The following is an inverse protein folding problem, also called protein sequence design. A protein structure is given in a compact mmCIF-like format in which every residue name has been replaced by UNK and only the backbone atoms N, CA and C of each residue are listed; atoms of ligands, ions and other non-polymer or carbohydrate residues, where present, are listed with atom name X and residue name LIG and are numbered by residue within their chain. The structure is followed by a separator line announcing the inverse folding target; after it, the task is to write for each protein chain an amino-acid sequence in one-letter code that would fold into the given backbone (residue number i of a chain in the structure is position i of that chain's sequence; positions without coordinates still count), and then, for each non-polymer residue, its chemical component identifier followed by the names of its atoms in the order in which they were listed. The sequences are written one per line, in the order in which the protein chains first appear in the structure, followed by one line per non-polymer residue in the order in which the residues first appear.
data_IF_751270432961
#
_entry.id   IF_751270432961
#
_cell.length_a   1.000
_cell.length_b   1.000
_cell.length_c   1.000
_cell.angle_alpha   90.00
_cell.angle_beta   90.00
_cell.angle_gamma   90.00
#
_symmetry.space_group_name_H-M   'P 1'
#
loop_
_entity.id
_entity.type
_entity.pdbx_description
1 polymer ?
#
# COMPACT_ATOMS: atom_id res chain seq x y z
N UNK A 1 -25.77 18.55 5.03
CA UNK A 1 -24.86 18.87 4.95
C UNK A 1 -24.38 17.26 4.79
N UNK A 2 -23.24 16.95 3.62
CA UNK A 2 -22.82 15.15 3.70
C UNK A 2 -21.63 15.33 4.85
N UNK A 3 -21.59 14.23 5.06
CA UNK A 3 -20.34 13.63 6.05
C UNK A 3 -19.03 13.91 5.34
N UNK A 4 -18.35 14.34 5.63
CA UNK A 4 -16.83 14.82 5.11
C UNK A 4 -16.57 13.25 4.98
N UNK A 5 -16.67 12.35 4.01
CA UNK A 5 -16.14 11.58 3.23
C UNK A 5 -14.80 12.20 3.59
N UNK A 6 -13.58 10.47 4.04
CA UNK A 6 -12.47 11.26 3.83
C UNK A 6 -12.45 11.28 2.14
N UNK A 7 -11.61 12.49 2.00
CA UNK A 7 -11.16 12.92 0.67
C UNK A 7 -10.10 11.78 0.58
N UNK A 8 -9.86 10.56 -0.22
CA UNK A 8 -9.32 9.75 0.32
C UNK A 8 -8.00 10.38 -0.16
N UNK A 9 -6.71 10.13 0.44
CA UNK A 9 -5.84 10.96 -0.04
C UNK A 9 -5.34 10.97 -1.51
N UNK A 10 -4.80 12.06 -1.82
CA UNK A 10 -4.25 12.51 -2.98
C UNK A 10 -2.56 12.19 -2.95
N UNK A 11 -1.59 11.44 -3.70
CA UNK A 11 -0.27 11.27 -3.51
C UNK A 11 0.48 11.82 -4.43
N UNK A 12 0.98 12.72 -4.25
CA UNK A 12 2.17 13.92 -5.41
C UNK A 12 3.35 13.16 -5.37
N UNK A 13 3.92 12.27 -4.32
CA UNK A 13 5.07 11.63 -4.32
C UNK A 13 4.66 10.13 -4.92
N UNK A 14 4.84 9.22 -5.70
CA UNK A 14 4.97 8.54 -6.15
C UNK A 14 6.11 7.18 -6.51
N UNK A 15 6.70 6.10 -5.54
CA UNK A 15 7.34 4.73 -5.15
C UNK A 15 6.54 4.33 -6.61
N UNK A 16 7.55 4.02 -7.59
CA UNK A 16 7.19 3.11 -8.97
C UNK A 16 7.94 1.61 -8.24
N UNK A 17 6.96 1.08 -8.52
CA UNK A 17 7.99 -0.38 -8.45
C UNK A 17 7.76 -1.70 -9.24
N UNK A 18 8.51 -2.16 -9.39
CA UNK A 18 8.10 -3.36 -10.57
C UNK A 18 9.19 -4.72 -10.25
N UNK A 19 8.76 -5.60 -9.73
CA UNK A 19 9.71 -6.94 -9.17
C UNK A 19 10.03 -7.72 -10.88
N UNK A 20 11.13 -8.24 -10.80
CA UNK A 20 11.66 -9.02 -11.65
C UNK A 20 11.88 -10.56 -10.69
N UNK A 21 11.30 -11.94 -10.92
CA UNK A 21 11.39 -12.94 -10.42
C UNK A 21 11.84 -14.60 -11.51
N UNK A 22 12.61 -15.10 -10.08
CA UNK A 22 12.77 -16.46 -11.22
C UNK A 22 10.95 -17.00 -11.81
N UNK A 23 11.96 -17.35 -13.18
CA UNK A 23 10.53 -17.90 -13.96
C UNK A 23 10.69 -19.04 -14.29
N UNK A 24 9.73 -19.79 -15.15
CA UNK A 24 10.27 -21.05 -16.44
C UNK A 24 9.42 -20.75 -17.27
N UNK A 25 9.43 -22.26 -18.10
CA UNK A 25 8.28 -21.96 -19.66
C UNK A 25 7.43 -22.97 -18.90
N UNK A 26 6.23 -21.87 -18.65
CA UNK A 26 5.35 -22.98 -18.07
C UNK A 26 5.08 -22.59 -16.57
N UNK A 27 4.97 -23.26 -15.85
CA UNK A 27 4.67 -23.33 -14.17
C UNK A 27 5.94 -22.17 -13.51
N UNK A 28 5.59 -21.39 -13.05
CA UNK A 28 6.28 -20.80 -12.13
C UNK A 28 6.91 -21.68 -11.16
N UNK A 29 8.48 -21.25 -10.27
CA UNK A 29 9.40 -22.00 -9.56
C UNK A 29 8.18 -21.89 -8.17
N UNK A 30 7.88 -23.13 -7.59
CA UNK A 30 7.74 -22.72 -5.63
C UNK A 30 8.83 -23.53 -5.03
N UNK A 31 9.25 -22.25 -4.62
CA UNK A 31 8.91 -21.27 -4.02
C UNK A 31 9.46 -20.04 -5.34
N UNK A 32 8.37 -19.72 -6.06
CA UNK A 32 9.10 -18.29 -6.70
C UNK A 32 9.79 -17.31 -6.04
N UNK A 33 11.18 -16.64 -6.37
CA UNK A 33 11.83 -15.78 -5.64
C UNK A 33 12.21 -14.40 -6.76
N UNK A 34 11.87 -13.19 -5.63
CA UNK A 34 12.56 -11.95 -6.49
C UNK A 34 13.84 -12.17 -6.61
N UNK A 35 14.22 -11.59 -8.25
CA UNK A 35 15.52 -11.51 -8.67
C UNK A 35 16.40 -10.09 -8.92
N UNK A 36 15.37 -9.16 -8.73
CA UNK A 36 15.46 -7.66 -9.29
C UNK A 36 14.15 -7.02 -8.41
N UNK A 37 14.69 -6.00 -7.52
CA UNK A 37 14.22 -4.76 -6.68
C UNK A 37 14.34 -3.92 -7.00
N UNK A 38 13.66 -3.00 -7.80
CA UNK A 38 13.94 -1.76 -8.33
C UNK A 38 13.11 -0.91 -8.06
N UNK A 39 12.90 0.33 -7.75
CA UNK A 39 11.56 1.90 -7.73
C UNK A 39 12.66 2.71 -8.41
N UNK A 40 11.78 3.60 -8.79
CA UNK A 40 11.84 4.88 -9.11
C UNK A 40 10.75 5.88 -8.49
N UNK A 41 11.55 6.93 -7.82
CA UNK A 41 10.81 8.09 -7.14
C UNK A 41 10.08 8.81 -7.98
N UNK A 42 9.43 9.48 -7.87
CA UNK A 42 9.09 11.05 -9.13
C UNK A 42 7.52 11.54 -7.80
N UNK A 43 7.69 13.03 -8.48
CA UNK A 43 6.81 14.04 -7.67
C UNK A 43 6.30 14.72 -8.57
N UNK A 44 4.54 14.46 -8.47
CA UNK A 44 4.34 15.40 -9.45
C UNK A 44 3.72 16.92 -8.81
N UNK A 45 3.36 17.87 -9.36
CA UNK A 45 2.81 17.52 -11.08
C UNK A 45 3.67 17.41 -12.04
N UNK A 46 5.53 17.50 -12.15
CA UNK A 46 5.92 17.76 -12.83
C UNK A 46 6.64 16.09 -13.47
N UNK A 47 6.57 15.15 -12.69
CA UNK A 47 6.90 13.63 -12.70
C UNK A 47 8.58 13.60 -13.01
N UNK A 48 8.78 14.26 -12.23
CA UNK A 48 10.68 14.66 -11.91
C UNK A 48 10.82 13.42 -11.16
N UNK A 49 11.98 12.61 -11.78
CA UNK A 49 12.64 11.63 -11.34
C UNK A 49 13.44 12.46 -9.65
N UNK A 50 12.77 12.01 -8.55
CA UNK A 50 13.63 12.27 -7.33
C UNK A 50 14.99 11.47 -7.21
N UNK A 51 14.72 10.38 -7.33
CA UNK A 51 15.93 9.47 -6.83
C UNK A 51 15.24 7.82 -7.59
N UNK A 52 16.36 6.83 -7.58
CA UNK A 52 16.28 5.62 -8.16
C UNK A 52 16.76 4.73 -7.29
N UNK A 53 16.20 3.67 -6.63
CA UNK A 53 16.50 2.48 -6.43
C UNK A 53 16.96 1.28 -7.24
N UNK A 54 17.93 -0.03 -7.01
CA UNK A 54 18.01 -0.60 -7.79
C UNK A 54 18.77 -1.95 -7.55
N UNK A 55 18.59 -2.82 -6.88
CA UNK A 55 19.44 -3.82 -6.67
C UNK A 55 19.11 -5.20 -7.35
N UNK A 56 19.86 -6.23 -7.87
CA UNK A 56 19.74 -7.44 -7.71
C UNK A 56 19.22 -8.58 -6.28
N UNK A 57 18.74 -9.61 -6.48
CA UNK A 57 18.37 -10.07 -4.98
C UNK A 57 18.85 -11.64 -5.51
N UNK A 58 19.69 -12.55 -4.48
CA UNK A 58 20.22 -13.47 -4.44
C UNK A 58 18.89 -14.15 -4.51
N UNK A 59 18.56 -15.17 -5.64
CA UNK A 59 17.68 -16.54 -4.43
C UNK A 59 18.39 -17.95 -4.43
N UNK A 60 17.52 -17.90 -3.21
CA UNK A 60 18.27 -19.48 -1.90
C UNK A 60 17.70 -20.53 -2.92
N UNK A 61 16.52 -20.45 -2.70
CA UNK A 61 15.56 -21.98 -3.22
C UNK A 61 16.01 -22.34 -4.72
N UNK A 62 16.02 -21.32 -5.45
CA UNK A 62 16.65 -21.36 -7.17
C UNK A 62 17.67 -20.78 -7.46
N UNK A 63 18.74 -20.98 -6.72
CA UNK A 63 20.31 -20.53 -7.88
C UNK A 63 20.35 -20.42 -8.73
N UNK A 64 20.37 -21.03 -9.82
CA UNK A 64 20.42 -21.01 -11.01
C UNK A 64 18.94 -20.49 -11.81
N UNK A 65 19.24 -19.64 -12.48
CA UNK A 65 18.30 -18.87 -12.83
C UNK A 65 18.30 -20.13 -14.61
N UNK A 66 16.76 -19.83 -15.00
CA UNK A 66 16.57 -20.88 -16.58
C UNK A 66 16.99 -19.53 -17.20
N UNK A 67 17.47 -20.59 -18.30
CA UNK A 67 17.74 -19.99 -20.19
C UNK A 67 16.20 -19.38 -20.24
N UNK A 68 14.62 -19.84 -20.20
CA UNK A 68 13.66 -18.51 -20.26
C UNK A 68 13.54 -17.51 -19.15
N UNK A 69 14.02 -17.52 -18.20
CA UNK A 69 14.01 -16.54 -17.24
C UNK A 69 15.03 -15.56 -17.57
N UNK A 70 16.53 -15.82 -18.53
CA UNK A 70 17.44 -15.25 -18.48
C UNK A 70 16.97 -14.08 -19.77
N UNK A 71 16.39 -15.21 -20.83
CA UNK A 71 16.06 -14.36 -22.07
C UNK A 71 14.89 -13.19 -21.86
N UNK A 72 13.61 -13.90 -20.51
CA UNK A 72 12.54 -12.83 -20.73
C UNK A 72 13.47 -11.28 -20.15
N UNK A 73 14.08 -12.07 -18.79
CA UNK A 73 14.42 -10.22 -18.06
C UNK A 73 15.99 -10.03 -18.64
N UNK A 74 16.52 -10.67 -18.89
CA UNK A 74 18.15 -10.53 -19.20
C UNK A 74 19.26 -10.58 -17.95
N UNK A 75 18.23 -10.64 -16.82
CA UNK A 75 19.19 -11.40 -15.77
C UNK A 75 19.94 -12.52 -15.77
N UNK A 76 20.82 -12.65 -15.75
CA UNK A 76 21.45 -14.22 -15.22
C UNK A 76 22.53 -14.53 -14.17
N UNK A 77 22.55 -15.51 -14.24
CA UNK A 77 23.00 -16.18 -12.68
C UNK A 77 24.13 -15.57 -12.19
N UNK A 78 25.13 -15.21 -13.17
CA UNK A 78 26.23 -14.08 -12.27
C UNK A 78 25.91 -12.94 -12.09
N UNK A 79 24.85 -12.40 -12.24
CA UNK A 79 24.41 -10.98 -11.88
C UNK A 79 23.55 -11.11 -10.30
N UNK A 80 23.20 -12.08 -10.12
CA UNK A 80 22.59 -12.82 -8.80
C UNK A 80 23.21 -12.89 -7.68
N UNK A 81 24.10 -13.91 -8.20
CA UNK A 81 25.25 -14.92 -7.45
C UNK A 81 25.87 -14.10 -6.35
N UNK A 82 26.32 -12.87 -6.16
CA UNK A 82 26.73 -12.40 -5.09
C UNK A 82 25.89 -10.73 -4.53
N UNK A 83 24.61 -11.14 -5.58
CA UNK A 83 24.07 -9.78 -5.29
C UNK A 83 23.24 -10.12 -3.59
N UNK A 84 23.01 -9.35 -3.06
CA UNK A 84 22.10 -8.96 -1.54
C UNK A 84 20.81 -10.28 -1.03
N UNK A 85 20.43 -11.04 -0.12
CA UNK A 85 19.35 -11.86 0.33
C UNK A 85 18.65 -10.58 0.03
N UNK A 86 17.16 -11.20 -0.41
CA UNK A 86 16.00 -10.80 -0.05
C UNK A 86 15.73 -9.49 1.16
N UNK A 87 16.18 -10.58 2.44
CA UNK A 87 15.87 -9.60 3.00
C UNK A 87 16.94 -8.42 3.27
N UNK A 88 17.98 -8.32 3.06
CA UNK A 88 18.93 -7.65 2.64
C UNK A 88 18.53 -6.70 1.93
N UNK A 89 17.88 -6.34 0.67
CA UNK A 89 17.79 -5.47 -0.47
C UNK A 89 16.04 -4.94 0.14
N UNK A 90 15.46 -5.72 0.95
CA UNK A 90 14.17 -5.23 1.35
C UNK A 90 14.96 -4.09 2.57
N UNK A 91 15.88 -4.44 3.70
CA UNK A 91 15.73 -3.38 4.63
C UNK A 91 16.46 -2.36 3.79
N UNK A 92 17.08 -2.60 2.89
CA UNK A 92 17.88 -1.45 1.78
C UNK A 92 17.17 -0.58 1.37
N UNK A 93 15.89 -1.39 0.98
CA UNK A 93 14.69 -0.35 0.48
C UNK A 93 13.92 0.42 1.41
N UNK A 94 14.00 -0.08 2.70
CA UNK A 94 12.71 0.97 3.53
C UNK A 94 13.91 1.96 3.86
N UNK A 95 15.36 1.84 4.37
CA UNK A 95 16.18 2.62 4.56
C UNK A 95 16.24 3.77 3.59
N UNK A 96 16.15 3.27 2.13
CA UNK A 96 16.06 4.37 1.12
C UNK A 96 14.70 4.91 1.11
N UNK A 97 13.41 4.40 1.34
CA UNK A 97 12.07 5.07 1.77
C UNK A 97 12.50 6.13 3.38
N UNK A 98 12.81 5.82 4.49
CA UNK A 98 12.98 6.43 5.44
C UNK A 98 13.97 8.03 4.69
N UNK A 99 14.89 7.53 4.29
CA UNK A 99 15.80 8.58 3.82
C UNK A 99 15.00 9.71 2.91
N UNK A 100 14.05 9.52 2.34
CA UNK A 100 13.24 10.35 1.60
C UNK A 100 11.78 10.78 2.23
N UNK A 101 11.55 10.22 3.75
CA UNK A 101 10.70 10.61 4.60
C UNK A 101 9.36 10.26 3.70
N UNK A 102 9.24 8.46 2.95
CA UNK A 102 8.27 8.36 2.25
C UNK A 102 7.48 7.53 3.47
N UNK A 103 8.16 7.11 4.42
CA UNK A 103 7.52 6.36 6.19
C UNK A 103 7.40 7.44 6.85
N UNK A 104 6.18 7.46 7.70
CA UNK A 104 5.93 7.96 8.79
C UNK A 104 5.67 9.56 9.14
N UNK A 105 5.81 10.10 7.87
CA UNK A 105 5.50 11.22 7.57
C UNK A 105 4.21 11.85 7.90
N UNK A 106 4.26 13.57 7.56
CA UNK A 106 3.13 14.23 7.28
C UNK A 106 2.92 14.08 5.69
N UNK A 107 3.27 13.74 4.43
CA UNK A 107 3.11 13.86 3.68
C UNK A 107 4.43 12.41 3.24
N UNK A 108 3.63 11.28 3.46
CA UNK A 108 4.04 9.86 3.29
C UNK A 108 3.66 9.64 1.20
N UNK A 109 4.66 9.31 1.20
CA UNK A 109 4.82 8.59 -0.84
C UNK A 109 3.58 7.43 -1.13
N UNK A 110 3.36 6.61 -1.50
CA UNK A 110 2.35 5.91 -2.14
C UNK A 110 3.56 4.43 -3.22
N UNK A 111 3.06 3.40 -2.87
CA UNK A 111 3.87 2.44 -4.50
C UNK A 111 3.00 2.05 -5.41
N UNK A 112 3.46 2.91 -6.38
CA UNK A 112 2.54 2.26 -7.90
C UNK A 112 3.16 1.28 -8.50
N UNK A 113 2.69 0.57 -8.97
CA UNK A 113 3.03 -1.18 -9.73
C UNK A 113 2.03 -0.88 -11.24
N UNK A 114 2.35 -2.23 -12.02
CA UNK A 114 1.98 -2.42 -13.20
C UNK A 114 0.96 -3.32 -13.07
N UNK A 115 0.15 -3.43 -12.40
CA UNK A 115 -0.78 -4.55 -11.95
C UNK A 115 -0.88 -4.95 -10.40
N UNK A 116 -1.51 -6.18 -10.00
CA UNK A 116 -1.54 -6.06 -8.06
C UNK A 116 -0.66 -7.40 -7.93
N UNK A 117 0.15 -7.88 -9.23
CA UNK A 117 1.40 -9.45 -8.34
C UNK A 117 1.96 -8.77 -7.54
N UNK A 118 3.12 -8.11 -7.81
CA UNK A 118 4.13 -7.60 -7.23
C UNK A 118 3.53 -7.48 -5.77
N UNK A 119 2.79 -6.82 -5.09
CA UNK A 119 2.45 -6.70 -3.81
C UNK A 119 1.35 -7.10 -3.08
N UNK A 120 0.41 -8.07 -4.05
CA UNK A 120 -0.59 -8.75 -4.03
C UNK A 120 -0.06 -10.67 -3.54
N UNK A 121 0.81 -10.75 -4.40
CA UNK A 121 1.34 -12.13 -4.61
C UNK A 121 2.62 -12.60 -4.38
N UNK A 122 3.81 -11.31 -4.89
CA UNK A 122 4.69 -12.05 -5.11
C UNK A 122 6.07 -11.58 -3.57
N UNK A 123 5.57 -9.99 -3.18
CA UNK A 123 5.97 -9.68 -2.36
C UNK A 123 5.54 -10.58 -0.91
N UNK A 124 4.38 -10.57 -0.63
CA UNK A 124 3.61 -11.68 0.43
C UNK A 124 4.73 -13.24 0.42
N UNK A 125 4.78 -13.88 -1.02
CA UNK A 125 5.25 -15.10 -0.96
C UNK A 125 6.67 -15.19 -0.68
N UNK A 126 7.33 -14.08 -1.11
CA UNK A 126 8.85 -13.59 -0.80
C UNK A 126 8.87 -13.88 0.75
N UNK A 127 8.51 -12.86 1.56
CA UNK A 127 8.38 -12.91 2.95
C UNK A 127 8.25 -13.72 3.55
N UNK A 128 7.43 -14.87 3.18
CA UNK A 128 7.10 -16.11 3.67
C UNK A 128 8.07 -17.11 3.68
N UNK A 129 8.77 -17.23 2.06
CA UNK A 129 9.53 -17.94 1.86
C UNK A 129 10.99 -17.75 2.71
N UNK A 130 11.32 -16.18 2.76
CA UNK A 130 12.73 -15.89 3.68
C UNK A 130 12.43 -15.74 5.29
N UNK A 131 11.17 -16.21 5.58
CA UNK A 131 10.60 -16.13 7.43
C UNK A 131 10.50 -15.05 7.72
N UNK A 132 9.98 -14.29 7.10
CA UNK A 132 9.29 -12.66 7.27
C UNK A 132 8.28 -12.89 7.38
N UNK A 133 7.07 -11.68 7.66
CA UNK A 133 5.78 -11.34 7.74
C UNK A 133 5.40 -10.21 6.66
N UNK A 134 4.82 -9.66 6.00
CA UNK A 134 3.86 -8.59 5.57
C UNK A 134 3.65 -7.51 6.30
N UNK A 135 3.14 -8.27 7.18
CA UNK A 135 2.49 -7.72 8.21
C UNK A 135 3.80 -6.63 9.33
N UNK A 136 4.74 -6.94 9.46
CA UNK A 136 5.57 -6.27 9.92
C UNK A 136 6.78 -4.77 9.18
N UNK A 137 6.00 -4.91 7.77
CA UNK A 137 7.13 -4.01 7.06
C UNK A 137 5.97 -2.77 6.92
N UNK A 138 6.95 -1.56 6.67
CA UNK A 138 5.69 -0.08 6.73
C UNK A 138 4.56 -0.31 5.80
N UNK A 139 3.61 0.70 6.69
CA UNK A 139 2.18 0.34 5.72
C UNK A 139 2.21 0.24 4.13
N UNK A 140 3.36 1.06 3.61
CA UNK A 140 3.24 1.33 2.34
C UNK A 140 3.28 0.49 1.42
N UNK A 141 4.10 -0.87 1.60
CA UNK A 141 4.12 -1.96 1.34
C UNK A 141 2.53 -2.71 1.37
N UNK A 142 1.78 -2.16 2.12
CA UNK A 142 0.25 -3.26 1.94
C UNK A 142 -0.67 -2.56 1.42
N UNK A 143 -0.53 -0.68 0.90
CA UNK A 143 -1.71 -0.11 -0.19
C UNK A 143 -1.01 0.35 -1.32
N UNK A 144 -1.82 0.14 -2.33
CA UNK A 144 -0.47 0.61 -3.36
C UNK A 144 -1.77 1.32 -4.51
N UNK A 145 -1.35 1.96 -5.73
CA UNK A 145 -1.67 2.30 -7.24
C UNK A 145 -1.50 1.34 -7.99
N UNK A 146 -2.17 0.54 -8.30
CA UNK A 146 -2.18 0.42 -9.70
C UNK A 146 -2.59 0.95 -10.93
N UNK A 147 -1.56 1.28 -11.88
CA UNK A 147 -1.49 2.02 -12.61
C UNK A 147 -2.48 1.75 -13.61
N UNK A 148 -2.66 0.64 -14.16
CA UNK A 148 -3.78 0.09 -15.28
C UNK A 148 -5.26 0.41 -14.58
N UNK A 149 -5.58 0.40 -13.19
CA UNK A 149 -6.33 0.98 -12.87
C UNK A 149 -6.73 2.52 -13.20
N UNK A 150 -5.86 3.12 -12.79
CA UNK A 150 -5.73 4.28 -13.29
C UNK A 150 -6.01 5.01 -14.72
N UNK A 151 -5.23 3.97 -15.30
CA UNK A 151 -5.29 4.35 -17.03
C UNK A 151 -6.79 3.96 -17.66
N UNK A 152 -7.14 2.96 -16.94
CA UNK A 152 -8.72 2.23 -17.30
C UNK A 152 -9.75 3.41 -17.54
N UNK A 153 -9.86 4.06 -15.97
CA UNK A 153 -10.25 5.10 -15.70
C UNK A 153 -10.23 6.33 -16.52
N UNK A 154 -9.15 6.89 -17.14
CA UNK A 154 -8.70 8.06 -17.72
C UNK A 154 -9.25 7.46 -19.30
N UNK A 155 -8.81 6.77 -19.90
CA UNK A 155 -8.70 6.15 -21.68
C UNK A 155 -9.41 5.50 -21.83
N UNK A 156 -10.79 6.09 -21.68
CA UNK A 156 -12.26 4.99 -21.72
C UNK A 156 -12.39 4.65 -23.01
N UNK A 157 -12.59 2.88 -22.76
CA UNK A 157 -12.77 1.94 -23.87
C UNK A 157 -11.11 1.48 -24.01
N UNK A 158 -9.90 2.07 -23.64
CA UNK A 158 -8.98 1.31 -23.89
C UNK A 158 -8.33 0.32 -22.60
N UNK A 159 -8.15 -1.32 -23.10
CA UNK A 159 -7.67 -1.99 -22.16
C UNK A 159 -6.35 -2.17 -21.98
N UNK A 160 -6.19 -1.85 -20.54
CA UNK A 160 -4.70 -1.97 -20.10
C UNK A 160 -3.89 -3.26 -20.13
N UNK A 161 -3.76 -3.86 -20.79
CA UNK A 161 -3.24 -5.38 -21.12
C UNK A 161 -2.09 -5.63 -20.48
N UNK A 162 -1.37 -3.91 -20.17
CA UNK A 162 0.44 -4.58 -19.86
C UNK A 162 1.12 -3.25 -19.95
N UNK A 163 1.98 -2.43 -19.60
CA UNK A 163 3.08 -1.62 -19.39
C UNK A 163 2.99 -1.29 -21.24
N UNK A 164 3.46 -2.04 -22.10
CA UNK A 164 3.63 -1.23 -23.41
C UNK A 164 2.51 -1.38 -24.16
N UNK A 165 1.66 -1.60 -23.77
CA UNK A 165 0.39 -1.00 -24.13
C UNK A 165 -0.36 0.13 -24.06
N UNK A 166 -0.04 -0.10 -22.59
CA UNK A 166 -0.32 1.77 -22.15
C UNK A 166 0.73 2.77 -22.70
N UNK A 167 2.12 3.17 -22.83
CA UNK A 167 3.02 3.65 -23.87
C UNK A 167 2.71 3.51 -24.64
N UNK A 168 2.51 2.70 -25.84
CA UNK A 168 1.79 3.08 -27.15
C UNK A 168 0.15 3.54 -27.29
N UNK A 169 -0.64 3.62 -26.10
CA UNK A 169 -1.84 4.48 -26.46
C UNK A 169 -1.56 5.66 -25.81
N UNK A 170 -0.76 6.35 -25.34
CA UNK A 170 0.15 7.20 -24.64
C UNK A 170 0.91 7.97 -25.98
N UNK A 171 1.06 7.41 -26.87
CA UNK A 171 2.29 8.07 -27.72
C UNK A 171 3.97 8.13 -27.13
N UNK A 172 3.53 7.20 -25.91
CA UNK A 172 5.19 6.91 -25.46
C UNK A 172 6.05 5.69 -26.12
N UNK A 173 7.35 5.87 -26.55
CA UNK A 173 8.18 4.81 -26.66
C UNK A 173 8.56 4.47 -25.69
N UNK A 174 9.27 3.09 -25.88
CA UNK A 174 9.55 2.23 -24.70
C UNK A 174 10.94 2.07 -24.80
N UNK A 175 11.36 3.12 -23.36
CA UNK A 175 12.51 3.20 -23.04
C UNK A 175 13.58 1.90 -22.37
N UNK A 176 14.86 1.67 -22.96
CA UNK A 176 15.54 0.46 -21.94
C UNK A 176 15.03 -0.70 -22.58
N UNK A 177 15.24 -1.51 -22.07
CA UNK A 177 14.49 -3.27 -21.99
C UNK A 177 13.64 -3.92 -21.44
N UNK A 178 12.26 -4.16 -21.89
CA UNK A 178 11.15 -4.78 -21.38
C UNK A 178 11.35 -5.91 -20.21
N UNK A 179 10.98 -6.48 -19.34
CA UNK A 179 11.36 -7.11 -18.10
C UNK A 179 12.56 -6.87 -17.68
N UNK A 180 13.23 -5.63 -17.38
CA UNK A 180 14.24 -5.54 -16.98
C UNK A 180 13.34 -4.47 -16.21
N UNK A 181 13.62 -4.75 -14.44
CA UNK A 181 13.00 -4.36 -13.61
C UNK A 181 12.80 -2.86 -13.67
N UNK A 182 13.99 -2.51 -13.22
CA UNK A 182 14.33 -0.59 -13.54
C UNK A 182 13.76 0.43 -14.77
N UNK A 183 14.07 -0.57 -15.90
CA UNK A 183 13.48 0.21 -17.14
C UNK A 183 11.99 0.31 -16.69
N UNK A 184 11.10 -1.18 -16.49
CA UNK A 184 10.16 -1.22 -16.53
C UNK A 184 9.76 0.19 -15.69
N UNK A 185 10.12 0.04 -14.29
CA UNK A 185 9.97 1.49 -13.50
C UNK A 185 9.75 2.56 -14.09
N UNK A 186 10.93 3.14 -14.88
CA UNK A 186 11.29 4.53 -15.31
C UNK A 186 10.01 4.21 -16.45
N UNK A 187 9.49 3.39 -17.22
CA UNK A 187 8.77 3.63 -18.64
C UNK A 187 7.43 3.78 -17.47
N UNK A 188 7.02 3.09 -16.28
CA UNK A 188 5.52 3.26 -15.82
C UNK A 188 5.92 4.95 -15.40
N UNK A 189 6.92 5.24 -14.63
CA UNK A 189 6.52 6.53 -13.86
C UNK A 189 6.30 8.08 -15.12
N UNK A 190 6.88 7.21 -16.36
CA UNK A 190 6.21 8.08 -17.85
C UNK A 190 4.93 7.92 -17.93
N UNK A 191 4.32 6.69 -17.99
CA UNK A 191 3.19 6.54 -18.01
C UNK A 191 2.23 7.74 -16.71
N UNK A 192 2.86 7.49 -15.55
CA UNK A 192 2.07 8.04 -14.60
C UNK A 192 2.26 9.52 -14.72
N UNK A 193 3.56 10.05 -14.92
CA UNK A 193 3.50 11.60 -15.76
C UNK A 193 2.19 11.82 -16.42
N UNK A 194 2.63 10.79 -17.47
CA UNK A 194 1.71 11.79 -19.12
C UNK A 194 -0.22 11.15 -18.48
N UNK A 195 -0.27 10.43 -17.54
CA UNK A 195 -1.56 10.48 -17.35
C UNK A 195 -1.99 11.43 -15.79
N UNK A 196 -0.97 11.70 -14.87
CA UNK A 196 -1.38 13.04 -14.69
C UNK A 196 -1.78 14.50 -15.54
N UNK A 197 -0.86 14.52 -16.62
CA UNK A 197 -1.22 15.60 -17.50
C UNK A 197 -2.66 16.01 -17.91
N UNK A 198 -3.52 14.62 -18.06
CA UNK A 198 -4.27 14.24 -18.61
C UNK A 198 -5.31 14.46 -17.04
N UNK A 199 -5.05 14.69 -16.11
CA UNK A 199 -6.40 15.25 -14.75
C UNK A 199 -6.18 13.83 -14.17
N UNK A 200 -5.52 13.07 -14.19
CA UNK A 200 -5.34 12.01 -13.35
C UNK A 200 -5.23 11.94 -11.96
N UNK A 201 -5.62 11.78 -10.88
CA UNK A 201 -5.72 11.64 -9.37
C UNK A 201 -5.09 10.38 -9.05
N UNK A 202 -4.08 10.29 -8.05
CA UNK A 202 -3.38 9.19 -7.66
C UNK A 202 -3.75 8.68 -6.17
N UNK A 203 -4.44 7.87 -6.22
CA UNK A 203 -5.46 7.28 -4.96
C UNK A 203 -5.21 5.97 -4.91
N UNK A 204 -5.08 5.41 -3.28
CA UNK A 204 -5.64 3.74 -3.41
C UNK A 204 -6.35 3.14 -4.19
N UNK A 205 -5.82 1.92 -4.69
CA UNK A 205 -6.65 1.12 -5.70
C UNK A 205 -6.80 -0.44 -5.44
N UNK A 206 -5.71 -0.63 -4.02
CA UNK A 206 -5.59 -1.65 -4.13
C UNK A 206 -4.75 -2.09 -2.64
N UNK A 207 -4.64 -3.02 -1.97
CA UNK A 207 -4.46 -3.23 -1.17
C UNK A 207 -4.49 -4.99 -0.69
N UNK A 208 -2.85 -5.44 0.20
CA UNK A 208 -3.23 -6.47 0.88
C UNK A 208 -4.29 -6.74 1.69
N UNK A 209 -4.95 -8.13 2.31
CA UNK A 209 -6.36 -8.72 2.81
C UNK A 209 -5.89 -7.86 4.13
N UNK A 210 -7.16 -7.95 4.90
CA UNK A 210 -7.09 -7.09 5.98
C UNK A 210 -6.21 -8.30 7.15
N UNK A 211 -6.90 -9.31 7.20
CA UNK A 211 -5.75 -10.63 7.60
C UNK A 211 -4.41 -10.64 7.78
N UNK A 212 -3.62 -9.85 6.51
CA UNK A 212 -2.63 -9.60 6.63
C UNK A 212 -1.54 -8.77 7.54
N UNK A 213 -2.41 -7.70 7.97
CA UNK A 213 -2.20 -6.52 8.70
C UNK A 213 -1.30 -6.85 10.07
N UNK A 214 -0.59 -6.33 10.82
CA UNK A 214 -0.34 -6.95 11.89
C UNK A 214 -1.09 -6.67 13.38
N UNK A 215 -1.18 -7.69 14.27
CA UNK A 215 -2.37 -7.02 15.50
C UNK A 215 -1.81 -5.70 15.88
N UNK A 216 -3.08 -4.95 16.38
CA UNK A 216 -2.59 -3.99 17.33
C UNK A 216 -3.27 -3.82 18.42
N UNK A 217 -2.83 -2.89 19.59
CA UNK A 217 -3.55 -2.49 20.58
C UNK A 217 -3.98 -1.15 20.12
N UNK A 218 -5.60 -1.35 20.79
CA UNK A 218 -6.56 -0.39 21.10
C UNK A 218 -6.86 -0.04 22.10
N UNK A 219 -7.38 1.20 22.29
CA UNK A 219 -8.24 1.37 23.49
C UNK A 219 -9.82 1.67 23.07
N UNK A 220 -10.64 0.77 23.85
CA UNK A 220 -12.10 0.84 23.11
C UNK A 220 -12.39 1.43 24.60
N UNK A 221 -12.80 2.45 24.37
CA UNK A 221 -13.81 3.62 25.53
C UNK A 221 -15.19 3.63 25.42
N UNK A 222 -16.11 3.33 26.53
CA UNK A 222 -17.92 3.65 26.05
C UNK A 222 -17.94 4.45 27.72
N UNK A 223 -18.46 5.35 27.31
CA UNK A 223 -18.39 6.84 28.78
C UNK A 223 -17.03 6.72 29.03
N UNK A 224 -17.12 6.70 30.56
CA UNK A 224 -15.59 7.19 31.05
C UNK A 224 -14.94 5.53 31.26
N UNK A 225 -15.60 4.61 30.96
CA UNK A 225 -15.01 2.98 31.16
C UNK A 225 -13.99 3.16 29.61
N UNK A 226 -12.59 2.68 30.18
CA UNK A 226 -11.85 2.35 29.26
C UNK A 226 -11.16 0.80 29.14
N UNK A 227 -11.13 0.10 28.12
CA UNK A 227 -10.42 -1.02 27.81
C UNK A 227 -9.52 -0.97 27.07
N UNK A 228 -8.11 -1.65 27.29
CA UNK A 228 -7.15 -2.05 25.96
C UNK A 228 -7.71 -3.53 25.87
N UNK A 229 -7.66 -3.38 24.52
CA UNK A 229 -8.20 -4.55 23.41
C UNK A 229 -6.74 -4.60 22.06
N UNK A 230 -6.49 -5.72 21.91
CA UNK A 230 -5.79 -6.00 20.79
C UNK A 230 -6.70 -7.13 19.82
N UNK A 231 -6.61 -6.27 18.31
CA UNK A 231 -7.10 -6.55 17.35
C UNK A 231 -6.19 -7.04 16.01
N UNK A 232 -6.57 -8.49 16.72
CA UNK A 232 -6.01 -9.57 16.05
C UNK A 232 -6.04 -9.78 14.62
N UNK A 233 -7.35 -9.44 14.05
CA UNK A 233 -7.98 -9.39 12.97
C UNK A 233 -8.97 -7.68 12.50
N UNK A 234 -8.56 -7.62 11.44
CA UNK A 234 -9.76 -6.55 10.72
C UNK A 234 -10.45 -6.55 10.21
N UNK A 235 -11.21 -7.16 11.26
CA UNK A 235 -12.62 -7.09 9.82
C UNK A 235 -13.59 -6.63 11.63
N UNK A 236 -14.48 -5.74 10.98
CA UNK A 236 -15.32 -4.82 11.77
C UNK A 236 -16.44 -5.69 12.48
N UNK A 237 -16.64 -7.17 12.52
CA UNK A 237 -17.28 -7.82 12.83
C UNK A 237 -16.56 -8.39 14.11
N UNK A 238 -15.24 -8.38 14.48
CA UNK A 238 -14.46 -9.07 14.96
C UNK A 238 -14.42 -7.95 16.63
N UNK A 239 -14.40 -6.87 16.15
CA UNK A 239 -14.30 -5.77 16.47
C UNK A 239 -15.63 -5.52 17.30
N UNK A 240 -16.75 -5.50 16.97
CA UNK A 240 -18.06 -5.46 17.57
C UNK A 240 -17.79 -6.05 18.41
N UNK A 241 -17.62 -8.07 18.23
CA UNK A 241 -17.77 -8.97 18.71
C UNK A 241 -17.50 -8.71 20.43
N UNK A 242 -15.68 -8.32 20.28
CA UNK A 242 -14.65 -7.91 20.74
C UNK A 242 -15.16 -6.76 22.05
N UNK A 243 -15.71 -5.73 21.20
CA UNK A 243 -16.67 -4.73 22.21
C UNK A 243 -17.17 -5.15 23.35
N UNK A 244 -18.59 -6.14 22.36
CA UNK A 244 -19.48 -6.68 23.19
C UNK A 244 -19.47 -7.33 24.45
N UNK A 245 -18.09 -8.15 23.99
CA UNK A 245 -17.66 -8.91 25.85
C UNK A 245 -16.73 -8.22 26.33
N UNK A 246 -16.03 -7.13 26.37
CA UNK A 246 -15.20 -6.18 26.85
C UNK A 246 -16.38 -5.53 28.02
N UNK A 247 -17.94 -4.66 27.10
CA UNK A 247 -18.25 -4.14 27.83
C UNK A 247 -20.12 -4.40 28.28
N UNK A 248 -19.52 -5.98 28.02
CA UNK A 248 -21.43 -6.74 29.04
C UNK A 248 -22.05 -6.35 28.00
N UNK A 249 -22.44 -5.59 26.85
CA UNK A 249 -23.68 -5.05 26.20
C UNK A 249 -24.21 -5.31 24.40
N UNK A 250 -24.68 -4.63 24.23
CA UNK A 250 -24.59 -4.92 22.69
C UNK A 250 -23.93 -3.64 22.46
N UNK A 251 -23.26 -3.66 21.88
CA UNK A 251 -22.36 -2.69 21.10
C UNK A 251 -22.96 -2.88 19.53
N UNK A 252 -22.99 -2.11 18.86
CA UNK A 252 -23.82 -1.80 17.17
C UNK A 252 -22.81 -1.09 16.40
N UNK A 253 -21.76 -0.34 16.62
CA UNK A 253 -21.43 0.53 15.92
C UNK A 253 -19.84 1.08 16.70
N UNK A 254 -18.56 1.14 16.44
CA UNK A 254 -17.44 1.73 17.01
C UNK A 254 -17.07 2.95 16.37
N UNK A 255 -16.55 4.35 16.70
CA UNK A 255 -16.18 5.19 16.16
C UNK A 255 -14.61 5.20 16.34
N UNK A 256 -13.93 5.85 15.85
CA UNK A 256 -12.73 7.10 15.96
C UNK A 256 -13.60 8.27 17.02
N UNK A 257 -12.37 8.98 17.96
CA UNK A 257 -12.72 9.92 18.82
C UNK A 257 -12.88 10.90 17.95
N UNK A 258 -12.76 11.22 16.49
CA UNK A 258 -12.98 12.25 15.95
C UNK A 258 -14.34 11.99 15.18
N UNK A 259 -15.17 10.61 15.69
CA UNK A 259 -16.58 10.81 15.13
C UNK A 259 -17.04 10.39 13.74
N UNK A 260 -15.79 9.60 13.44
CA UNK A 260 -16.14 8.71 12.21
C UNK A 260 -16.33 6.81 12.67
N UNK A 261 -17.06 6.78 11.57
CA UNK A 261 -17.60 5.15 12.07
C UNK A 261 -16.14 4.01 11.72
N UNK A 262 -15.68 3.44 12.37
CA UNK A 262 -14.64 2.63 11.81
C UNK A 262 -15.14 0.96 11.19
N UNK A 263 -15.14 1.38 9.75
CA UNK A 263 -15.32 0.00 9.11
C UNK A 263 -14.00 -0.35 8.34
N UNK A 264 -14.26 -1.54 7.85
CA UNK A 264 -12.82 -2.61 7.83
C UNK A 264 -11.77 -2.00 6.85
N UNK A 265 -11.95 -0.59 6.44
CA UNK A 265 -11.17 0.04 5.63
C UNK A 265 -10.12 0.55 6.47
N UNK A 266 -11.07 1.11 7.55
CA UNK A 266 -10.49 1.87 8.67
C UNK A 266 -9.76 1.35 9.41
N UNK A 267 -10.13 0.30 9.89
CA UNK A 267 -9.49 -0.65 10.80
C UNK A 267 -8.03 -1.33 10.14
N UNK A 268 -7.87 -0.68 8.91
CA UNK A 268 -6.51 -0.82 8.67
C UNK A 268 -5.47 -0.01 8.47
N UNK A 269 -6.08 1.18 9.02
CA UNK A 269 -5.14 2.49 9.49
C UNK A 269 -4.99 2.77 10.27
N UNK A 270 -5.33 2.04 11.29
CA UNK A 270 -5.18 2.22 13.22
C UNK A 270 -3.77 1.90 13.65
N UNK A 271 -3.53 3.11 14.18
CA UNK A 271 -1.74 2.82 14.54
C UNK A 271 -2.43 2.31 16.12
N UNK A 272 -1.19 1.83 17.01
CA UNK A 272 -1.22 1.18 18.25
C UNK A 272 -1.98 2.62 19.36
N UNK A 273 -2.53 1.92 20.12
CA UNK A 273 -2.83 2.81 21.71
C UNK A 273 -3.93 3.46 20.67
N UNK A 274 -4.55 3.83 19.50
CA UNK A 274 -6.01 3.92 18.88
C UNK A 274 -7.32 4.19 19.76
N UNK A 275 -7.11 5.30 20.01
CA UNK A 275 -8.97 5.12 21.08
C UNK A 275 -10.02 5.31 20.31
N UNK A 276 -10.86 4.30 20.11
CA UNK A 276 -11.97 3.90 19.60
C UNK A 276 -13.53 3.52 20.81
N UNK A 277 -14.12 4.66 19.97
CA UNK A 277 -15.64 4.95 20.95
C UNK A 277 -16.83 4.10 20.14
N UNK A 278 -17.21 3.09 21.35
CA UNK A 278 -18.13 2.23 21.37
C UNK A 278 -19.75 2.37 21.94
N UNK A 279 -20.64 2.40 21.04
CA UNK A 279 -22.07 2.73 21.13
C UNK A 279 -22.88 1.17 20.78
N UNK A 280 -23.46 1.24 22.70
CA UNK A 280 -24.64 0.61 22.41
C UNK A 280 -25.81 0.53 21.89
N UNK A 281 -26.75 -0.47 21.53
CA UNK A 281 -27.84 -0.08 20.59
C UNK A 281 -29.08 0.38 21.26
N UNK A 282 -28.94 0.87 22.11
CA UNK A 282 -29.65 2.27 22.76
C UNK A 282 -29.37 3.88 22.83
N UNK A 283 -28.00 3.79 22.39
CA UNK A 283 -27.47 5.15 22.74
C UNK A 283 -27.02 5.66 21.33
N UNK A 284 -27.36 5.45 20.08
CA UNK A 284 -27.17 5.83 18.67
C UNK A 284 -27.47 7.04 18.62
N UNK A 285 -28.52 7.30 18.78
CA UNK A 285 -29.08 8.86 18.81
C UNK A 285 -27.91 10.33 19.29
N UNK A 286 -27.87 10.15 20.45
CA UNK A 286 -27.15 11.01 21.25
C UNK A 286 -25.65 11.33 21.04
N UNK A 287 -25.16 9.75 20.43
CA UNK A 287 -23.40 9.71 20.38
C UNK A 287 -23.14 10.84 18.64
N UNK A 288 -24.25 10.56 17.85
CA UNK A 288 -24.01 10.99 16.77
C UNK A 288 -23.55 12.67 16.74
N UNK A 289 -24.99 13.22 17.59
CA UNK A 289 -25.02 14.33 18.15
C UNK A 289 -23.64 15.43 18.63
N UNK A 290 -23.26 14.32 20.09
CA UNK A 290 -22.28 14.66 20.76
C UNK A 290 -20.55 14.59 19.75
N UNK A 291 -20.78 13.80 19.04
CA UNK A 291 -19.37 13.61 17.50
C UNK A 291 -19.45 14.68 16.72
N UNK A 292 -20.81 15.40 16.63
CA UNK A 292 -21.16 16.47 15.76
C UNK A 292 -20.48 18.12 16.80
N UNK A 293 -20.77 18.06 17.64
CA UNK A 293 -20.81 19.23 18.38
C UNK A 293 -18.82 19.08 18.83
N UNK A 294 -18.31 18.34 19.14
CA UNK A 294 -16.88 18.31 19.29
C UNK A 294 -16.37 18.51 18.35
N UNK A 295 -16.36 18.34 16.18
CA UNK A 295 -16.23 18.55 15.30
C UNK A 295 -16.43 20.19 15.26
N UNK A 296 -17.43 21.37 15.38
CA UNK A 296 -17.77 22.21 15.56
C UNK A 296 -17.17 23.16 16.38
N UNK A 297 -16.82 22.75 18.07
CA UNK A 297 -15.63 23.59 18.92
C UNK A 297 -14.19 23.83 18.32
N UNK A 298 -13.98 22.21 17.23
CA UNK A 298 -12.40 22.90 16.50
C UNK A 298 -12.47 24.19 15.82
N UNK A 299 -13.61 24.36 15.10
CA UNK A 299 -13.27 24.84 13.72
C UNK A 299 -13.88 26.09 14.27
N UNK A 300 -13.97 26.69 15.81
CA UNK A 300 -14.38 28.38 16.27
C UNK A 300 -13.28 28.47 17.41
N UNK A 301 -11.96 28.82 16.53
CA UNK A 301 -10.83 29.67 17.74
C UNK A 301 -9.89 30.21 16.86
N UNK A 302 -9.65 30.89 15.77
CA UNK A 302 -9.54 31.82 15.49
C UNK A 302 -9.57 33.23 16.38
N UNK A 303 -8.51 33.54 17.04
CA UNK A 303 -8.20 35.20 17.62
C UNK A 303 -9.35 35.86 18.38
N UNK A 304 -8.90 35.95 20.10
CA UNK A 304 -9.03 36.98 20.13
C UNK A 304 -8.41 37.48 21.52
N UNK A 305 -7.87 38.77 21.25
CA UNK A 305 -7.27 39.10 22.12
C UNK A 305 -5.30 38.55 23.10
#
# INVERSE_FOLDING_TARGET
MRAKSHTKKVYERLVILDFEATCNQGKAPDPQEIIEFPSVLIELPGGHVVDEFSTFVRPVHHPQLTEFCTELTSIRSEDVADAPTFTDALDAHVAWLEGHRLIGGDDPGVIVTCGDWDLAVMLPAQCQTAGRSVADLPVIYRRWINVKKIFGKYRRGAKAFGMKSMLRNLGLKLEGRHHRGIDDCRNIARIAAALHALGAEYRITSEVPPSRYPEIEVVLRRGDVRHTAVLKKRATGTLLGLACGLFRTQIVEVYTVDGQVVGDAELTELRPGTELVAVARGERRNAREQARRSRAGEAENPEES
#
